data_IF_007826607751
#
_entry.id   IF_007826607751
#
_cell.length_a   1.000
_cell.length_b   1.000
_cell.length_c   1.000
_cell.angle_alpha   90.00
_cell.angle_beta   90.00
_cell.angle_gamma   90.00
#
_symmetry.space_group_name_H-M   'P 1'
#
loop_
_entity.id
_entity.type
_entity.pdbx_description
1 polymer ?
#
# COMPACT_ATOMS: atom_id res chain seq x y z
N UNK A 1 -10.04 -9.74 0.74
CA UNK A 1 -9.84 -8.74 1.39
C UNK A 1 -9.30 -7.96 -0.03
N UNK A 2 -9.32 -6.32 -0.32
CA UNK A 2 -9.21 -5.44 -1.16
C UNK A 2 -8.04 -4.01 -0.75
N UNK A 3 -7.47 -3.75 -1.23
CA UNK A 3 -6.53 -2.45 -1.67
C UNK A 3 -7.60 -1.18 -2.39
N UNK A 4 -7.26 -0.14 -1.53
CA UNK A 4 -8.49 0.83 -2.03
C UNK A 4 -7.25 2.03 -2.75
N UNK A 5 -7.23 2.27 -3.82
CA UNK A 5 -6.19 3.15 -4.75
C UNK A 5 -7.09 4.20 -5.14
N UNK A 6 -6.69 5.91 -4.64
CA UNK A 6 -7.44 7.01 -5.28
C UNK A 6 -6.63 7.79 -5.95
N UNK A 7 -7.39 7.82 -7.43
CA UNK A 7 -6.32 8.49 -8.32
C UNK A 7 -6.84 10.21 -8.73
N UNK A 8 -6.77 10.91 -8.85
CA UNK A 8 -6.84 12.51 -9.52
C UNK A 8 -7.24 12.40 -10.92
N UNK A 9 -8.05 12.66 -11.13
CA UNK A 9 -9.15 12.92 -12.44
C UNK A 9 -8.24 14.17 -13.22
N UNK A 10 -8.30 15.11 -12.41
CA UNK A 10 -8.48 16.75 -12.98
C UNK A 10 -6.67 16.22 -13.57
N UNK A 11 -6.09 15.50 -13.30
CA UNK A 11 -4.21 15.57 -13.61
C UNK A 11 -4.29 15.10 -15.24
N UNK A 12 -5.86 14.78 -16.12
CA UNK A 12 -5.45 14.08 -17.18
C UNK A 12 -4.17 13.18 -17.50
N UNK A 13 -4.58 12.24 -16.75
CA UNK A 13 -3.27 11.25 -16.83
C UNK A 13 -3.69 10.41 -18.54
N UNK A 14 -3.06 10.15 -18.56
CA UNK A 14 -3.13 8.79 -19.99
C UNK A 14 -3.34 7.60 -18.65
N UNK A 15 -4.28 6.99 -19.61
CA UNK A 15 -3.94 5.21 -18.95
C UNK A 15 -2.93 4.73 -18.70
N UNK A 16 -1.88 4.54 -19.77
CA UNK A 16 -0.34 3.92 -19.04
C UNK A 16 -0.02 4.59 -18.03
N UNK A 17 -0.26 5.92 -18.10
CA UNK A 17 0.01 6.77 -16.69
C UNK A 17 -0.51 6.79 -15.36
N UNK A 18 -2.16 6.38 -15.58
CA UNK A 18 -2.58 6.14 -14.32
C UNK A 18 -2.32 4.75 -13.82
N UNK A 19 -2.13 3.58 -14.82
CA UNK A 19 -1.78 2.32 -14.28
C UNK A 19 -0.33 2.27 -13.73
N UNK A 20 0.24 3.03 -14.10
CA UNK A 20 1.64 2.69 -13.44
C UNK A 20 1.91 3.45 -12.15
N UNK A 21 1.16 4.46 -11.91
CA UNK A 21 0.97 5.41 -10.87
C UNK A 21 0.07 4.24 -9.92
N UNK A 22 -0.92 3.50 -10.23
CA UNK A 22 -1.43 3.00 -9.45
C UNK A 22 -0.45 1.86 -8.80
N UNK A 23 -0.33 1.10 -9.58
CA UNK A 23 1.42 0.01 -9.64
C UNK A 23 2.09 0.76 -8.43
N UNK A 24 2.92 1.83 -8.08
CA UNK A 24 3.71 2.79 -7.59
C UNK A 24 2.87 2.89 -6.02
N UNK A 25 1.76 2.93 -6.17
CA UNK A 25 0.96 2.96 -4.90
C UNK A 25 0.70 1.94 -4.23
N UNK A 26 0.07 0.79 -4.73
CA UNK A 26 0.28 -0.55 -4.25
C UNK A 26 1.79 -0.96 -3.76
N UNK A 27 2.88 -0.71 -4.47
CA UNK A 27 3.91 -1.63 -4.21
C UNK A 27 4.30 -0.49 -2.91
N UNK A 28 4.00 0.98 -2.37
CA UNK A 28 4.52 2.01 -2.27
C UNK A 28 4.29 1.66 -0.64
N UNK A 29 3.08 1.56 -0.59
CA UNK A 29 1.92 1.05 0.82
C UNK A 29 3.11 -0.62 0.84
N UNK A 30 3.32 -1.58 0.71
CA UNK A 30 3.94 -3.00 1.04
C UNK A 30 5.20 -2.21 1.68
N UNK A 31 6.12 -1.76 0.72
CA UNK A 31 7.43 -1.34 0.70
C UNK A 31 7.81 -0.72 2.09
N UNK A 32 6.81 0.29 2.43
CA UNK A 32 6.57 1.14 3.70
C UNK A 32 6.44 -0.04 5.09
N UNK A 33 6.29 -1.12 4.81
CA UNK A 33 5.62 -1.78 5.56
C UNK A 33 6.90 -2.50 5.80
N UNK A 34 7.50 -3.01 5.15
CA UNK A 34 8.99 -3.61 5.05
C UNK A 34 10.43 -2.59 5.83
N UNK A 35 9.95 -1.58 5.20
CA UNK A 35 11.14 -0.62 5.57
C UNK A 35 10.76 -0.01 7.02
N UNK A 36 9.47 0.53 7.54
CA UNK A 36 9.12 1.11 9.18
C UNK A 36 9.09 0.22 10.03
N UNK A 37 8.58 -0.66 9.59
CA UNK A 37 8.12 -1.91 10.77
C UNK A 37 8.78 -3.55 10.65
N UNK A 38 9.23 -3.68 9.27
CA UNK A 38 10.07 -5.14 9.43
C UNK A 38 11.22 -4.92 10.74
N UNK A 39 11.63 -6.27 10.90
CA UNK A 39 12.99 -6.65 12.01
C UNK A 39 13.49 -7.02 10.75
N UNK A 40 14.46 -6.26 10.44
CA UNK A 40 15.85 -5.65 9.75
C UNK A 40 17.40 -6.27 10.37
N UNK A 41 17.62 -7.69 10.07
CA UNK A 41 18.89 -8.09 10.54
C UNK A 41 19.62 -8.09 9.24
N UNK A 42 21.13 -7.97 9.73
CA UNK A 42 22.03 -8.23 8.63
C UNK A 42 22.89 -9.94 8.65
N UNK A 43 23.09 -10.16 7.78
CA UNK A 43 23.53 -11.44 7.38
C UNK A 43 24.16 -11.74 6.50
N UNK A 44 25.15 -13.07 6.06
CA UNK A 44 25.65 -13.20 5.08
C UNK A 44 24.93 -14.18 3.96
N UNK A 45 24.65 -14.13 3.21
CA UNK A 45 23.91 -15.28 1.85
C UNK A 45 25.23 -16.23 1.89
N UNK A 46 24.78 -17.45 0.98
CA UNK A 46 25.17 -18.73 0.83
C UNK A 46 26.80 -18.68 -0.28
N UNK A 47 26.83 -17.59 -0.51
CA UNK A 47 27.73 -16.99 -1.10
C UNK A 47 28.92 -16.01 -0.59
N UNK A 48 28.24 -15.85 0.73
CA UNK A 48 29.21 -14.96 2.02
C UNK A 48 29.25 -13.30 1.46
N UNK A 49 28.22 -12.97 0.76
CA UNK A 49 28.26 -11.42 0.42
C UNK A 49 26.85 -11.26 1.37
N UNK A 50 27.11 -10.10 2.13
CA UNK A 50 26.70 -9.62 3.21
C UNK A 50 25.05 -8.58 2.06
N UNK A 51 24.19 -9.23 3.39
CA UNK A 51 22.69 -9.08 2.85
C UNK A 51 22.01 -9.05 4.02
N UNK A 52 20.40 -7.88 3.68
CA UNK A 52 19.63 -7.83 4.80
C UNK A 52 18.48 -8.82 4.75
N UNK A 53 17.97 -9.43 6.04
CA UNK A 53 16.97 -10.29 6.69
C UNK A 53 15.98 -9.65 7.09
N UNK A 54 14.69 -9.30 6.41
CA UNK A 54 13.69 -8.60 6.99
C UNK A 54 12.57 -9.65 7.28
N UNK A 55 12.00 -9.08 8.23
CA UNK A 55 11.07 -10.27 8.95
C UNK A 55 9.96 -9.48 9.40
N UNK A 56 8.35 -9.71 8.69
CA UNK A 56 7.43 -9.56 9.12
C UNK A 56 6.47 -9.77 9.43
N UNK A 57 5.08 -9.31 10.27
CA UNK A 57 4.23 -9.81 10.97
C UNK A 57 3.14 -9.58 10.10
N UNK A 58 2.32 -10.28 9.14
CA UNK A 58 0.95 -9.86 8.69
C UNK A 58 0.01 -10.45 9.50
N UNK A 59 -0.77 -10.15 9.66
CA UNK A 59 -2.37 -10.70 10.31
C UNK A 59 -2.70 -11.55 9.51
N UNK A 60 -3.51 -13.09 9.92
CA UNK A 60 -3.68 -14.05 9.13
C UNK A 60 -4.63 -13.62 7.82
N UNK A 61 -5.57 -12.95 8.05
CA UNK A 61 -6.48 -12.45 7.41
C UNK A 61 -5.97 -11.95 6.08
N UNK A 62 -4.60 -10.93 5.82
CA UNK A 62 -4.26 -10.45 5.51
C UNK A 62 -3.58 -10.88 4.65
N UNK A 63 -2.76 -12.28 5.21
CA UNK A 63 -1.58 -13.14 4.16
C UNK A 63 -3.11 -13.62 3.69
N UNK A 64 -3.29 -14.34 4.29
CA UNK A 64 -4.31 -15.46 3.18
C UNK A 64 -5.39 -14.41 2.40
N UNK A 65 -6.26 -13.73 2.39
CA UNK A 65 -7.19 -13.23 2.01
C UNK A 65 -6.95 -12.29 0.96
N UNK A 66 -5.97 -11.58 1.45
CA UNK A 66 -5.53 -10.62 0.74
C UNK A 66 -4.05 -11.27 -0.56
N UNK A 67 -2.91 -11.18 0.40
CA UNK A 67 -1.53 -11.64 -0.55
C UNK A 67 -1.94 -12.82 -1.01
N UNK A 68 -2.43 -13.55 -0.38
CA UNK A 68 -2.24 -15.09 -0.88
C UNK A 68 -3.23 -15.33 -1.64
N UNK A 69 -4.28 -14.34 -1.49
CA UNK A 69 -6.15 -14.74 -2.29
C UNK A 69 -5.41 -13.89 -4.10
N UNK A 70 -6.46 -13.53 -4.30
CA UNK A 70 -6.53 -13.30 -5.85
C UNK A 70 -6.09 -10.94 -5.95
N UNK A 71 -5.48 -11.13 -4.52
CA UNK A 71 -4.60 -9.43 -4.41
C UNK A 71 -5.26 -8.58 -4.65
N UNK A 72 -6.93 -8.74 -4.49
CA UNK A 72 -7.62 -7.44 -5.24
C UNK A 72 -6.91 -6.02 -4.80
N UNK A 73 -7.53 -4.77 -6.12
CA UNK A 73 -7.06 -3.68 -6.14
C UNK A 73 -8.41 -2.71 -6.76
N UNK A 74 -8.99 -1.99 -6.10
CA UNK A 74 -9.88 -1.36 -6.56
C UNK A 74 -9.69 0.04 -6.75
N UNK A 75 -10.03 1.11 -8.03
CA UNK A 75 -9.20 2.21 -8.44
C UNK A 75 -10.09 2.66 -8.10
N UNK A 76 -10.53 4.46 -7.49
CA UNK A 76 -11.24 5.21 -7.52
C UNK A 76 -10.80 6.04 -7.84
N UNK A 77 -11.89 7.32 -8.82
CA UNK A 77 -11.23 8.74 -9.01
C UNK A 77 -11.65 9.56 -8.37
N UNK A 78 -10.80 10.67 -7.75
CA UNK A 78 -11.04 11.60 -6.82
C UNK A 78 -11.19 12.67 -8.18
N UNK A 79 -12.19 13.64 -8.17
CA UNK A 79 -12.66 14.83 -8.18
C UNK A 79 -11.09 15.91 -8.47
N UNK A 80 -10.81 16.03 -7.83
CA UNK A 80 -9.77 17.18 -7.82
C UNK A 80 -8.80 16.90 -6.01
N UNK A 81 -7.50 17.18 -6.16
CA UNK A 81 -6.46 17.44 -4.72
C UNK A 81 -7.86 17.64 -3.46
N UNK A 82 -8.94 18.48 -3.11
CA UNK A 82 -9.15 18.46 -1.95
C UNK A 82 -10.47 17.38 -1.60
N UNK A 83 -10.86 16.84 -3.13
CA UNK A 83 -11.87 15.22 -2.69
C UNK A 83 -10.88 14.30 -2.61
N UNK A 84 -9.55 14.02 -3.37
CA UNK A 84 -8.75 13.14 -2.49
C UNK A 84 -8.23 13.38 -1.20
N UNK A 85 -8.12 14.21 0.05
CA UNK A 85 -7.48 14.81 0.92
C UNK A 85 -8.87 14.57 1.51
N UNK A 86 -9.70 14.89 1.37
CA UNK A 86 -11.51 14.63 1.84
C UNK A 86 -11.40 13.23 2.51
N UNK A 87 -10.88 12.23 1.29
CA UNK A 87 -11.21 10.87 1.28
C UNK A 87 -9.90 10.22 1.96
N UNK A 88 -8.91 10.85 1.97
CA UNK A 88 -7.75 10.66 3.14
C UNK A 88 -8.08 10.43 4.50
N UNK A 89 -8.49 12.20 5.14
CA UNK A 89 -9.31 12.33 6.22
C UNK A 89 -10.06 11.20 6.62
N UNK A 90 -11.14 10.76 6.01
CA UNK A 90 -12.59 9.85 5.62
C UNK A 90 -11.80 8.02 6.71
N UNK A 91 -10.78 8.14 5.62
CA UNK A 91 -9.99 6.91 5.93
C UNK A 91 -8.82 7.12 7.31
N UNK A 92 -8.53 7.86 7.66
CA UNK A 92 -7.90 8.39 8.56
C UNK A 92 -9.09 7.69 10.06
N UNK A 93 -9.93 8.77 10.04
CA UNK A 93 -10.64 8.48 10.88
C UNK A 93 -11.66 7.27 11.19
N UNK A 94 -11.30 6.24 10.11
CA UNK A 94 -11.82 5.11 9.70
C UNK A 94 -10.58 4.08 10.90
N UNK A 95 -9.71 4.75 11.10
CA UNK A 95 -8.52 3.60 11.72
C UNK A 95 -7.44 3.24 10.42
N UNK A 96 -7.54 3.53 9.13
CA UNK A 96 -7.05 3.26 8.11
C UNK A 96 -5.87 4.31 7.71
N UNK A 97 -5.07 4.57 8.93
CA UNK A 97 -4.21 5.43 8.97
C UNK A 97 -2.56 4.98 8.21
N UNK A 98 -1.91 5.62 6.71
CA UNK A 98 -0.73 4.72 6.69
C UNK A 98 0.55 4.90 7.63
N UNK A 99 0.70 4.05 7.75
CA UNK A 99 2.13 3.94 8.63
C UNK A 99 1.82 3.50 10.28
N UNK A 100 0.19 3.83 10.44
CA UNK A 100 -0.08 2.99 11.91
C UNK A 100 -1.06 2.14 12.28
N UNK A 101 -1.13 1.46 11.08
CA UNK A 101 -2.05 0.65 10.54
C UNK A 101 -2.05 -0.88 11.16
N UNK A 102 -2.97 -1.32 12.36
CA UNK A 102 -2.99 -2.80 12.97
C UNK A 102 -3.65 -3.44 11.34
N UNK A 103 -2.82 -3.27 10.14
CA UNK A 103 -3.43 -4.29 8.94
C UNK A 103 -4.85 -4.47 8.99
N UNK A 104 -5.60 -3.72 8.66
CA UNK A 104 -7.28 -3.10 8.59
C UNK A 104 -7.72 -3.99 7.57
N UNK A 105 -8.92 -4.92 8.68
CA UNK A 105 -10.04 -5.21 8.00
C UNK A 105 -10.52 -4.95 6.64
N UNK A 106 -9.84 -4.09 5.72
CA UNK A 106 -10.64 -3.82 4.93
C UNK A 106 -10.01 -2.82 3.69
N UNK A 107 -8.79 -1.77 4.23
CA UNK A 107 -8.52 -0.90 3.34
C UNK A 107 -6.89 -0.09 3.33
N UNK A 108 -5.81 -0.46 2.79
CA UNK A 108 -4.79 0.33 2.90
C UNK A 108 -5.01 1.45 1.92
N UNK A 109 -5.06 2.76 2.08
CA UNK A 109 -5.08 3.96 1.31
C UNK A 109 -3.82 4.29 1.07
N UNK A 110 -3.22 4.36 -0.27
CA UNK A 110 -2.41 5.89 -0.85
C UNK A 110 -2.42 6.47 -1.50
N UNK A 111 -1.98 7.91 -1.64
CA UNK A 111 -2.57 8.59 -2.56
C UNK A 111 -1.23 8.68 -3.89
N UNK A 112 -2.34 8.34 -5.03
CA UNK A 112 -1.70 9.02 -6.25
C UNK A 112 -1.88 10.06 -6.57
N UNK A 113 -1.17 11.02 -7.18
CA UNK A 113 -1.13 12.33 -7.51
C UNK A 113 -2.12 12.54 -8.42
#
# INVERSE_FOLDING_TARGET
>A
MRQLIIARKDLGMSSGKLAAQCCHASEAFLTSHLRDRANVTEVSDVTGKLCYKAEYIFSKEVYEDWICGIFTKTVCAAKNRTHLLKAKAMAEEMGLEEGNEPLPKSFGLRKVA
#
